data_IF_977775811687
#
_entry.id   IF_977775811687
#
_cell.length_a   1.000
_cell.length_b   1.000
_cell.length_c   1.000
_cell.angle_alpha   90.00
_cell.angle_beta   90.00
_cell.angle_gamma   90.00
#
_symmetry.space_group_name_H-M   'P 1'
#
loop_
_entity.id
_entity.type
_entity.pdbx_description
1 polymer ?
#
# COMPACT_ATOMS: atom_id res chain seq x y z
N UNK A 1 -3.54 -0.15 7.03
CA UNK A 1 -3.82 0.53 5.46
C UNK A 1 -5.12 0.87 4.94
N UNK A 2 -6.05 0.13 4.92
CA UNK A 2 -7.64 0.13 4.50
C UNK A 2 -8.03 1.36 5.19
N UNK A 3 -8.00 1.75 6.64
CA UNK A 3 -8.20 2.92 7.07
C UNK A 3 -7.38 4.07 6.49
N UNK A 4 -6.48 4.05 5.82
CA UNK A 4 -5.92 5.43 5.18
C UNK A 4 -6.47 5.68 3.76
N UNK A 5 -7.11 4.85 2.77
CA UNK A 5 -7.72 4.71 1.57
C UNK A 5 -9.45 5.17 1.94
N UNK A 6 -9.73 4.56 2.92
CA UNK A 6 -11.14 5.31 3.45
C UNK A 6 -11.31 6.69 4.43
N UNK A 7 -10.13 7.28 4.50
CA UNK A 7 -10.01 8.28 5.21
C UNK A 7 -10.69 9.38 4.42
N UNK A 8 -11.47 10.86 5.15
CA UNK A 8 -12.22 11.63 4.26
C UNK A 8 -11.32 12.52 3.80
N UNK A 9 -10.04 12.95 4.58
CA UNK A 9 -9.43 14.01 4.81
C UNK A 9 -8.44 13.66 3.46
N UNK A 10 -7.83 12.69 3.79
CA UNK A 10 -7.03 12.09 2.52
C UNK A 10 -7.39 12.14 1.09
N UNK A 11 -8.84 11.50 1.08
CA UNK A 11 -9.49 11.82 -0.11
C UNK A 11 -10.01 13.30 -0.52
N UNK A 12 -9.48 14.26 -0.05
CA UNK A 12 -10.16 15.72 0.06
C UNK A 12 -8.67 15.79 -1.09
N UNK A 13 -7.40 15.62 -0.22
CA UNK A 13 -5.98 15.70 -0.82
C UNK A 13 -5.76 14.80 -2.24
N UNK A 14 -5.87 13.97 -2.29
CA UNK A 14 -5.43 12.74 -2.84
C UNK A 14 -6.95 12.24 -3.50
N UNK A 15 -7.96 12.95 -4.72
CA UNK A 15 -8.77 12.58 -5.34
C UNK A 15 -8.63 11.13 -5.77
N UNK A 16 -9.81 10.39 -5.36
CA UNK A 16 -9.63 8.79 -5.88
C UNK A 16 -8.35 8.12 -5.14
N UNK A 17 -8.44 8.44 -4.48
CA UNK A 17 -7.66 7.62 -3.34
C UNK A 17 -8.04 6.19 -2.86
N UNK A 18 -9.51 6.24 -2.54
CA UNK A 18 -10.70 5.21 -2.15
C UNK A 18 -10.24 3.77 -3.53
N UNK A 19 -10.28 4.08 -4.00
CA UNK A 19 -10.30 3.11 -5.44
C UNK A 19 -9.14 2.57 -5.56
N UNK A 20 -7.78 3.21 -5.30
CA UNK A 20 -6.58 2.70 -4.78
C UNK A 20 -6.27 1.90 -4.02
N UNK A 21 -7.24 1.46 -3.19
CA UNK A 21 -6.98 0.28 -2.77
C UNK A 21 -6.73 -1.22 -3.09
N UNK A 22 -6.09 -1.61 -2.88
CA UNK A 22 -5.90 -3.25 -3.53
C UNK A 22 -6.18 -4.31 -2.61
N UNK A 23 -6.73 -4.28 -1.61
CA UNK A 23 -6.92 -4.75 -0.42
C UNK A 23 -8.02 -6.02 -0.43
N UNK A 24 -8.93 -5.82 -1.26
CA UNK A 24 -10.08 -6.83 -2.38
C UNK A 24 -9.35 -7.73 -2.87
N UNK A 25 -8.66 -7.29 -3.65
CA UNK A 25 -7.80 -7.94 -4.89
C UNK A 25 -6.70 -8.90 -4.28
N UNK A 26 -5.95 -8.94 -3.13
CA UNK A 26 -5.46 -9.14 -2.19
C UNK A 26 -6.36 -10.79 -1.38
N UNK A 27 -7.88 -10.30 -0.57
CA UNK A 27 -8.56 -11.37 -0.31
C UNK A 27 -8.35 -12.17 -1.22
N UNK A 28 -9.14 -12.00 -2.33
CA UNK A 28 -9.38 -12.65 -3.67
C UNK A 28 -8.37 -13.37 -3.99
N UNK A 29 -7.00 -13.06 -4.09
CA UNK A 29 -5.91 -14.01 -4.20
C UNK A 29 -5.65 -14.59 -3.25
N UNK A 30 -6.34 -14.48 -2.32
CA UNK A 30 -5.50 -15.59 -0.86
C UNK A 30 -7.27 -16.77 -1.37
N UNK A 31 -8.12 -16.29 -1.44
CA UNK A 31 -8.67 -17.29 -1.49
C UNK A 31 -9.06 -18.37 -3.10
N UNK A 32 -8.42 -17.74 -4.36
CA UNK A 32 -7.79 -18.61 -4.89
C UNK A 32 -6.60 -19.51 -4.79
N UNK A 33 -6.15 -18.56 -3.57
CA UNK A 33 -4.98 -19.86 -3.33
C UNK A 33 -5.49 -20.79 -1.83
N UNK A 34 -6.48 -20.73 -1.82
CA UNK A 34 -7.33 -21.72 -0.98
C UNK A 34 -6.59 -21.13 1.15
N UNK A 35 -5.92 -20.07 1.15
CA UNK A 35 -5.75 -19.59 2.12
C UNK A 35 -6.52 -19.20 3.01
N UNK A 36 -7.04 -19.86 4.40
CA UNK A 36 -7.66 -19.54 5.31
C UNK A 36 -7.44 -18.52 6.29
N UNK A 37 -8.40 -17.12 6.13
CA UNK A 37 -7.78 -15.65 6.89
C UNK A 37 -8.58 -15.90 7.77
N UNK A 38 -9.64 -16.47 8.02
CA UNK A 38 -10.55 -16.72 9.19
C UNK A 38 -9.48 -17.30 10.59
N UNK A 39 -9.66 -16.49 11.57
CA UNK A 39 -9.18 -16.73 12.92
C UNK A 39 -7.78 -15.94 12.99
N UNK A 40 -6.83 -15.59 11.87
CA UNK A 40 -5.81 -14.89 11.80
C UNK A 40 -6.13 -13.33 12.14
N UNK A 41 -4.86 -13.05 13.38
CA UNK A 41 -5.53 -12.10 14.36
C UNK A 41 -4.62 -11.15 13.30
N UNK A 42 -4.89 -10.06 12.02
CA UNK A 42 -4.52 -8.92 11.62
C UNK A 42 -3.35 -8.52 12.74
N UNK A 43 -2.49 -7.76 12.57
CA UNK A 43 -1.65 -6.26 13.51
C UNK A 43 -3.25 -5.54 13.84
N UNK A 44 -2.66 -5.18 14.76
CA UNK A 44 -3.80 -3.60 14.89
C UNK A 44 -3.08 -2.69 13.75
N UNK A 45 -4.13 -2.11 13.30
CA UNK A 45 -3.74 -1.33 12.09
C UNK A 45 -2.93 0.18 12.32
N UNK A 46 -1.58 0.09 11.60
CA UNK A 46 -0.85 1.00 11.90
C UNK A 46 -1.49 2.90 11.73
N UNK A 47 -2.73 2.95 11.66
CA UNK A 47 -3.36 3.98 11.44
C UNK A 47 -4.75 3.81 11.81
N UNK A 48 -5.35 4.44 12.96
CA UNK A 48 -6.64 4.10 13.82
C UNK A 48 -6.80 5.49 13.15
N UNK A 49 -8.44 5.80 12.72
CA UNK A 49 -8.53 7.28 11.98
C UNK A 49 -9.25 7.60 14.04
N UNK A 50 -8.56 8.60 14.79
CA UNK A 50 -8.95 9.09 16.01
C UNK A 50 -9.83 10.61 15.28
N UNK A 51 -10.51 10.61 15.86
CA UNK A 51 -11.75 11.80 15.66
C UNK A 51 -10.59 12.74 16.55
N UNK A 52 -10.23 14.11 15.27
CA UNK A 52 -8.98 15.19 16.34
C UNK A 52 -7.82 14.59 16.42
N UNK A 53 -7.40 13.45 15.57
CA UNK A 53 -6.10 13.33 15.53
C UNK A 53 -5.20 14.81 14.88
N UNK A 54 -4.44 15.09 15.33
CA UNK A 54 -3.33 16.19 14.93
C UNK A 54 -2.64 15.89 13.65
N UNK A 55 -2.80 16.72 12.66
CA UNK A 55 -2.19 17.28 10.99
C UNK A 55 -0.87 16.20 11.35
N UNK A 56 0.03 16.34 12.33
CA UNK A 56 1.12 15.14 12.12
C UNK A 56 0.90 14.08 12.05
N UNK A 57 -0.15 13.25 12.03
CA UNK A 57 -0.73 11.60 11.58
C UNK A 57 -0.94 11.76 10.21
N UNK A 58 -1.24 12.90 9.17
CA UNK A 58 -1.72 12.87 8.28
C UNK A 58 -0.36 12.91 7.49
N UNK A 59 1.32 13.76 7.93
CA UNK A 59 1.85 13.84 6.59
C UNK A 59 2.56 12.51 7.20
N UNK A 60 2.50 11.70 8.09
CA UNK A 60 3.10 10.08 8.31
C UNK A 60 2.18 9.29 7.42
N UNK A 61 0.85 9.78 7.26
CA UNK A 61 0.07 8.67 6.37
C UNK A 61 0.41 9.41 4.80
N UNK A 62 0.52 10.05 4.50
CA UNK A 62 1.30 10.38 3.21
C UNK A 62 2.21 9.76 3.28
N UNK A 63 3.41 9.71 3.90
CA UNK A 63 4.62 8.51 3.89
C UNK A 63 4.58 7.33 3.66
N UNK A 64 3.28 6.51 4.10
CA UNK A 64 2.68 5.21 4.23
C UNK A 64 2.39 5.33 2.82
N UNK A 65 1.46 5.88 2.16
CA UNK A 65 0.26 5.83 1.00
C UNK A 65 1.95 6.22 -0.01
N UNK A 66 2.95 7.09 0.29
CA UNK A 66 3.61 6.94 -1.19
C UNK A 66 4.53 5.71 -1.21
N UNK A 67 4.90 5.12 -0.42
CA UNK A 67 5.34 3.64 0.10
C UNK A 67 4.70 3.02 -0.85
N UNK A 68 3.81 2.62 -0.33
CA UNK A 68 2.69 1.21 -0.82
C UNK A 68 2.25 1.55 -2.23
N UNK A 69 2.20 2.83 -2.64
CA UNK A 69 1.71 2.81 -4.08
C UNK A 69 2.86 3.46 -5.29
N UNK A 70 3.93 3.30 -4.34
CA UNK A 70 5.18 3.24 -5.11
C UNK A 70 5.61 1.71 -5.46
N UNK A 71 5.27 0.63 -4.39
CA UNK A 71 5.39 -0.55 -4.76
C UNK A 71 4.79 -1.14 -5.67
N UNK A 72 3.72 -0.27 -6.30
CA UNK A 72 2.94 -0.79 -7.29
C UNK A 72 3.53 -0.95 -9.15
N UNK A 73 4.66 0.17 -9.16
CA UNK A 73 5.80 -0.18 -9.86
C UNK A 73 6.86 -1.45 -10.04
N UNK A 74 7.31 -1.67 -9.12
CA UNK A 74 7.61 -3.12 -8.94
C UNK A 74 6.95 -3.98 -8.89
N UNK A 75 5.70 -4.15 -8.91
CA UNK A 75 4.34 -5.28 -8.76
C UNK A 75 4.31 -6.19 -10.14
N UNK A 76 5.05 -5.44 -11.35
CA UNK A 76 5.43 -5.52 -12.88
C UNK A 76 6.16 -7.49 -13.01
N UNK A 77 7.26 -7.20 -12.39
CA UNK A 77 8.50 -8.34 -12.18
C UNK A 77 7.99 -8.71 -11.12
N UNK A 78 7.42 -9.16 -10.64
CA UNK A 78 6.67 -9.88 -9.38
C UNK A 78 5.50 -10.21 -10.19
N UNK A 79 4.61 -10.16 -10.91
CA UNK A 79 3.31 -10.91 -12.07
C UNK A 79 4.04 -11.55 -12.40
N UNK A 80 5.57 -11.07 -13.77
CA UNK A 80 6.17 -12.09 -14.12
C UNK A 80 6.43 -13.07 -13.64
N UNK A 81 6.90 -13.26 -12.53
CA UNK A 81 7.88 -14.54 -11.56
C UNK A 81 6.17 -15.31 -11.10
N UNK A 82 5.51 -14.75 -10.63
CA UNK A 82 4.41 -15.48 -10.31
C UNK A 82 3.69 -16.37 -11.42
N UNK A 83 3.64 -15.98 -12.78
CA UNK A 83 3.56 -17.04 -13.90
C UNK A 83 4.18 -18.33 -13.98
N UNK A 84 5.25 -17.94 -13.30
CA UNK A 84 6.08 -19.27 -13.23
C UNK A 84 5.61 -20.37 -12.26
N UNK A 85 4.56 -20.32 -11.26
CA UNK A 85 3.79 -20.80 -9.96
C UNK A 85 2.49 -20.83 -10.70
N UNK A 86 2.17 -20.41 -12.28
CA UNK A 86 0.50 -21.26 -12.26
C UNK A 86 -0.22 -19.67 -11.95
N UNK A 87 0.17 -19.15 -11.87
CA UNK A 87 -0.50 -17.21 -11.01
C UNK A 87 -0.50 -16.11 -12.53
N UNK A 88 -1.75 -15.45 -12.19
CA UNK A 88 -1.56 -14.82 -13.14
C UNK A 88 -2.70 -13.36 -12.53
N UNK A 89 -2.75 -12.33 -13.28
CA UNK A 89 -3.90 -11.22 -12.92
C UNK A 89 -5.45 -11.69 -12.88
N UNK A 90 -5.46 -13.00 -13.58
CA UNK A 90 -6.89 -13.57 -13.17
C UNK A 90 -6.69 -14.35 -12.34
N UNK A 91 -5.98 -15.17 -11.64
CA UNK A 91 -6.06 -16.23 -11.05
C UNK A 91 -5.03 -15.66 -9.55
N UNK A 92 -5.08 -15.63 -8.56
CA UNK A 92 -3.94 -15.83 -7.22
C UNK A 92 -3.02 -14.60 -7.28
N UNK A 93 -2.86 -14.02 -8.91
CA UNK A 93 -2.37 -12.34 -8.45
C UNK A 93 -2.60 -11.74 -8.90
N UNK A 94 -3.72 -11.41 -9.14
CA UNK A 94 -4.71 -10.13 -9.38
C UNK A 94 -4.13 -8.80 -8.68
N UNK A 95 -3.90 -8.43 -7.63
CA UNK A 95 -2.89 -7.66 -6.80
C UNK A 95 -1.94 -7.03 -7.32
N UNK A 96 -0.83 -8.11 -8.03
CA UNK A 96 -0.09 -7.55 -8.41
C UNK A 96 -0.18 -6.96 -9.98
N UNK A 97 -1.46 -6.90 -10.73
CA UNK A 97 -2.15 -6.42 -12.22
C UNK A 97 -1.57 -4.67 -11.93
N UNK A 98 -1.72 -4.61 -13.48
CA UNK A 98 -1.07 -3.07 -13.79
C UNK A 98 -2.84 -2.28 -13.83
N UNK A 99 -3.01 -0.84 -13.15
CA UNK A 99 -3.88 -0.19 -13.10
C UNK A 99 -4.20 -0.59 -14.72
N UNK A 100 -5.47 0.12 -15.60
CA UNK A 100 -5.90 0.20 -17.13
C UNK A 100 -5.19 1.11 -17.41
N UNK A 101 -5.23 2.48 -17.20
CA UNK A 101 -4.49 3.25 -17.70
C UNK A 101 -2.47 2.97 -17.78
N UNK A 102 -2.20 1.75 -17.06
CA UNK A 102 -1.14 1.43 -16.92
C UNK A 102 0.00 1.81 -15.68
N UNK A 103 0.89 1.30 -14.93
CA UNK A 103 1.06 1.91 -13.54
C UNK A 103 2.46 3.29 -13.89
N UNK A 104 2.92 3.29 -15.11
CA UNK A 104 3.33 4.47 -14.96
C UNK A 104 2.79 6.17 -15.15
N UNK A 105 1.52 5.55 -15.70
CA UNK A 105 0.50 6.77 -15.55
C UNK A 105 -0.13 7.12 -14.08
N UNK A 106 -0.69 5.96 -14.09
CA UNK A 106 -1.26 5.75 -12.38
C UNK A 106 -0.44 6.25 -11.18
N UNK A 107 1.06 6.31 -11.23
CA UNK A 107 1.98 6.40 -10.25
C UNK A 107 2.61 8.01 -10.38
N UNK A 108 2.57 8.46 -11.48
CA UNK A 108 2.59 10.09 -12.00
C UNK A 108 1.31 10.59 -11.83
N UNK A 109 0.00 10.21 -11.68
CA UNK A 109 -1.16 10.94 -11.40
C UNK A 109 -1.08 11.44 -9.87
N UNK A 110 -0.56 10.28 -8.89
CA UNK A 110 -0.61 9.88 -7.55
C UNK A 110 0.49 11.05 -6.98
N UNK A 111 1.63 10.87 -7.62
CA UNK A 111 2.79 12.01 -7.53
C UNK A 111 2.51 13.15 -7.72
N UNK A 112 1.90 13.50 -9.05
CA UNK A 112 1.19 14.90 -8.91
C UNK A 112 0.02 15.42 -7.93
N UNK A 113 -0.81 14.51 -7.63
CA UNK A 113 -1.33 15.01 -6.40
C UNK A 113 -0.94 15.40 -5.41
N UNK A 114 0.42 14.75 -4.89
CA UNK A 114 0.90 14.72 -3.68
C UNK A 114 1.82 15.73 -3.25
N UNK A 115 2.12 16.25 -5.17
CA UNK A 115 3.13 17.49 -4.86
C UNK A 115 2.11 18.74 -4.83
N UNK A 116 1.03 18.36 -5.29
CA UNK A 116 0.36 19.42 -4.82
C UNK A 116 0.01 19.76 -3.51
N UNK A 117 -0.28 18.95 -2.27
CA UNK A 117 -0.35 19.17 -1.17
C UNK A 117 0.73 20.05 -0.42
N UNK A 118 0.44 21.05 -0.12
CA UNK A 118 1.32 22.27 1.18
C UNK A 118 1.50 21.79 2.40
N UNK A 119 2.69 21.59 2.67
CA UNK A 119 3.56 21.20 3.80
C UNK A 119 4.27 22.30 4.10
N UNK A 120 5.14 22.42 5.57
CA UNK A 120 5.78 22.68 6.36
C UNK A 120 6.78 21.73 6.52
N UNK A 121 7.91 22.60 6.20
CA UNK A 121 9.60 21.87 6.27
C UNK A 121 8.99 20.73 7.22
N UNK A 122 8.16 20.83 8.61
CA UNK A 122 8.48 20.06 9.63
C UNK A 122 7.37 18.89 8.88
N UNK A 123 6.64 18.82 8.57
CA UNK A 123 5.51 18.26 7.44
C UNK A 123 6.23 17.03 6.77
N UNK A 124 7.00 18.09 5.97
CA UNK A 124 8.12 17.10 4.75
C UNK A 124 8.49 16.00 5.18
N UNK A 125 9.35 16.29 6.83
CA UNK A 125 10.16 15.18 7.23
C UNK A 125 9.47 14.53 8.09
N UNK A 126 8.01 14.09 8.31
CA UNK A 126 7.49 13.42 8.67
C UNK A 126 6.62 12.71 7.56
N UNK A 127 6.55 13.14 6.74
CA UNK A 127 6.45 12.27 5.74
C UNK A 127 7.54 11.37 5.04
N UNK A 128 8.41 11.92 5.03
CA UNK A 128 10.02 11.33 5.10
C UNK A 128 9.87 10.23 6.27
N UNK A 129 9.82 9.99 7.56
CA UNK A 129 9.93 9.64 8.55
C UNK A 129 8.34 8.29 8.17
N UNK A 130 7.59 8.38 7.68
CA UNK A 130 6.63 7.93 7.73
C UNK A 130 6.73 6.59 6.53
N UNK A 131 7.31 7.05 5.18
CA UNK A 131 7.62 6.44 4.50
C UNK A 131 9.07 5.39 4.56
N UNK A 132 9.83 5.61 5.51
CA UNK A 132 10.65 5.10 6.26
C UNK A 132 10.14 4.29 7.46
N UNK A 133 9.18 4.32 8.24
CA UNK A 133 8.62 3.23 8.60
C UNK A 133 7.71 2.35 7.86
N UNK A 134 6.90 3.13 7.18
CA UNK A 134 6.19 2.07 5.69
C UNK A 134 7.23 0.73 5.20
N UNK A 135 8.50 1.28 4.62
CA UNK A 135 9.38 0.74 4.71
C UNK A 135 9.58 -0.56 5.41
N UNK A 136 10.35 -0.19 6.82
CA UNK A 136 10.75 -1.13 8.18
C UNK A 136 9.60 -1.96 8.15
N UNK A 137 8.26 -1.60 8.03
CA UNK A 137 7.25 -2.55 8.34
C UNK A 137 7.17 -3.54 7.08
N UNK A 138 7.32 -2.82 6.13
CA UNK A 138 7.25 -3.99 4.81
C UNK A 138 8.34 -4.90 4.88
N UNK A 139 9.86 -4.80 5.34
CA UNK A 139 11.20 -5.43 5.56
C UNK A 139 10.39 -6.54 6.78
N UNK A 140 9.81 -6.17 7.89
CA UNK A 140 9.74 -6.52 9.24
C UNK A 140 8.43 -7.63 8.84
N UNK A 141 7.63 -7.20 8.04
CA UNK A 141 6.74 -8.73 7.67
C UNK A 141 7.25 -9.57 6.82
N UNK A 142 8.10 -9.23 5.86
CA UNK A 142 8.93 -10.09 4.74
C UNK A 142 9.97 -11.09 5.65
N UNK A 143 10.66 -10.49 7.03
CA UNK A 143 11.51 -11.19 7.58
C UNK A 143 10.46 -12.19 8.52
N UNK A 144 9.15 -11.90 9.01
CA UNK A 144 8.88 -12.96 9.78
C UNK A 144 8.29 -14.06 8.75
N UNK A 145 7.60 -13.89 7.55
CA UNK A 145 6.34 -14.78 6.77
C UNK A 145 7.33 -15.29 5.80
N UNK A 146 8.50 -15.02 5.26
CA UNK A 146 9.41 -15.15 4.47
C UNK A 146 10.65 -15.42 4.87
N UNK A 147 10.95 -16.40 5.95
CA UNK A 147 12.04 -16.82 6.43
C UNK A 147 13.41 -17.36 5.24
N UNK A 148 14.52 -17.03 5.24
CA UNK A 148 14.81 -17.30 4.08
C UNK A 148 16.23 -18.03 5.00
N UNK A 149 15.90 -19.32 4.64
CA UNK A 149 16.41 -20.34 4.99
C UNK A 149 18.13 -20.07 5.09
N UNK A 150 18.45 -20.08 6.10
CA UNK A 150 20.08 -20.08 6.13
C UNK A 150 20.45 -21.35 5.64
N UNK A 151 21.32 -20.80 4.72
CA UNK A 151 22.36 -21.76 3.78
C UNK A 151 23.49 -22.73 4.26
#
# INVERSE_FOLDING_TARGET
>A
MEALYADPVLNVLLPGLRERSRLALVEQDLADLGAQTEGTALPAPAFAPAAGAPATNMATALGWLYTVEGSNIGAAFLLKAAAGLGLDAGFGARHLAPHADGRAAHWRDFIAQLDEVRLSAAEESRVDAGAQAAFAAALAYAQQYLPVADE
#
